data_IF_844257460419
#
_entry.id   IF_844257460419
#
_cell.length_a   1.000
_cell.length_b   1.000
_cell.length_c   1.000
_cell.angle_alpha   90.00
_cell.angle_beta   90.00
_cell.angle_gamma   90.00
#
_symmetry.space_group_name_H-M   'P 1'
#
loop_
_entity.id
_entity.type
_entity.pdbx_description
1 polymer ?
#
# COMPACT_ATOMS: atom_id res chain seq x y z
N UNK A 1 -13.24 -37.66 24.52
CA UNK A 1 -12.07 -38.05 23.45
C UNK A 1 -11.29 -36.92 23.10
N UNK A 2 -9.86 -37.01 24.21
CA UNK A 2 -9.20 -35.83 23.51
C UNK A 2 -7.83 -35.67 22.68
N UNK A 3 -7.79 -35.45 21.65
CA UNK A 3 -6.70 -35.86 20.93
C UNK A 3 -5.75 -34.67 21.11
N UNK A 4 -4.50 -34.68 21.50
CA UNK A 4 -3.41 -34.81 21.77
C UNK A 4 -2.10 -35.66 22.13
N UNK A 5 -1.08 -35.64 20.69
CA UNK A 5 0.09 -36.48 20.63
C UNK A 5 1.02 -35.43 21.47
N UNK A 6 1.47 -36.37 22.10
CA UNK A 6 2.79 -35.98 22.82
C UNK A 6 3.98 -35.32 22.54
N UNK A 7 3.69 -34.82 21.35
CA UNK A 7 5.10 -34.58 20.60
C UNK A 7 4.95 -33.59 19.60
N UNK A 8 3.12 -32.79 19.65
CA UNK A 8 3.38 -31.72 19.10
C UNK A 8 4.40 -30.20 19.34
N UNK A 9 4.71 -29.56 18.60
CA UNK A 9 5.44 -28.21 19.37
C UNK A 9 4.38 -27.41 19.65
N UNK A 10 4.90 -26.77 20.97
CA UNK A 10 4.33 -26.24 22.15
C UNK A 10 4.48 -24.94 21.45
N UNK A 11 3.01 -24.35 20.85
CA UNK A 11 2.57 -23.19 20.90
C UNK A 11 3.63 -22.16 19.80
N UNK A 12 2.79 -22.31 18.57
CA UNK A 12 3.31 -21.23 17.49
C UNK A 12 3.69 -20.20 18.37
N UNK A 13 5.04 -19.77 18.43
CA UNK A 13 5.29 -18.30 19.28
C UNK A 13 4.67 -17.51 18.35
N UNK A 14 3.64 -16.46 18.65
CA UNK A 14 3.06 -15.36 17.60
C UNK A 14 4.33 -14.30 17.21
N UNK A 15 5.13 -14.48 16.52
CA UNK A 15 6.12 -13.42 16.28
C UNK A 15 6.10 -11.66 16.92
N UNK A 16 6.68 -12.02 17.59
CA UNK A 16 6.47 -10.79 18.53
C UNK A 16 7.34 -9.71 17.66
N UNK A 17 6.14 -8.59 16.79
CA UNK A 17 6.59 -7.71 16.36
C UNK A 17 6.54 -7.01 17.11
N UNK A 18 8.17 -6.31 17.59
CA UNK A 18 8.35 -5.06 18.23
C UNK A 18 8.02 -4.02 17.28
N UNK A 19 7.18 -3.28 17.76
CA UNK A 19 6.82 -2.02 17.11
C UNK A 19 7.71 -0.95 17.50
N UNK A 20 8.22 -1.23 16.17
CA UNK A 20 9.40 0.04 16.92
C UNK A 20 8.55 1.68 16.87
N UNK A 21 9.10 2.24 17.67
CA UNK A 21 8.36 3.50 17.69
C UNK A 21 8.35 4.45 16.46
N UNK A 22 8.63 3.98 15.55
CA UNK A 22 9.34 5.26 14.29
C UNK A 22 9.06 4.63 13.17
N UNK A 23 8.16 3.78 12.85
CA UNK A 23 7.84 3.15 11.55
C UNK A 23 6.66 4.20 10.92
N UNK A 24 7.45 4.49 9.86
CA UNK A 24 6.75 5.60 9.19
C UNK A 24 6.00 4.70 8.19
N UNK A 25 5.00 5.32 8.11
CA UNK A 25 3.81 4.29 6.61
C UNK A 25 3.64 5.40 5.37
N UNK A 26 4.89 4.69 4.10
CA UNK A 26 4.04 5.45 2.76
C UNK A 26 3.54 4.82 2.03
N UNK A 27 2.93 5.71 1.17
CA UNK A 27 1.53 4.71 0.05
C UNK A 27 2.30 5.67 -0.95
N UNK A 28 2.58 4.99 -2.25
CA UNK A 28 2.99 4.92 -3.20
C UNK A 28 2.10 4.90 -4.23
N UNK A 29 1.61 6.12 -5.59
CA UNK A 29 1.15 5.81 -6.73
C UNK A 29 1.81 6.43 -7.66
N UNK A 30 2.51 5.51 -8.77
CA UNK A 30 3.11 5.22 -10.13
C UNK A 30 2.63 4.58 -10.95
N UNK A 31 3.21 4.77 -11.99
CA UNK A 31 2.72 4.14 -13.70
C UNK A 31 3.71 3.74 -14.30
N UNK A 32 3.76 3.39 -15.81
CA UNK A 32 5.02 3.53 -16.82
C UNK A 32 5.74 4.60 -16.78
N UNK A 33 5.27 5.77 -16.55
CA UNK A 33 5.60 7.34 -16.81
C UNK A 33 6.91 7.72 -15.94
N UNK A 34 6.26 7.10 -14.50
CA UNK A 34 6.77 7.26 -13.12
C UNK A 34 6.05 7.42 -11.67
N UNK A 35 6.66 8.26 -11.23
CA UNK A 35 5.91 8.45 -9.72
C UNK A 35 4.86 9.11 -9.69
N UNK A 36 3.41 8.94 -10.01
CA UNK A 36 2.26 10.36 -9.68
C UNK A 36 1.89 10.50 -8.49
N UNK A 37 2.13 9.75 -7.09
CA UNK A 37 1.71 10.53 -5.95
C UNK A 37 2.55 9.61 -4.65
N UNK A 38 3.34 10.62 -3.75
CA UNK A 38 3.49 9.87 -2.48
C UNK A 38 3.55 10.53 -1.64
N UNK A 39 2.31 9.92 -0.52
CA UNK A 39 1.45 10.21 0.46
C UNK A 39 2.40 9.51 1.99
N UNK A 40 2.65 10.56 2.59
CA UNK A 40 3.77 10.17 4.10
C UNK A 40 2.29 10.35 5.16
N UNK A 41 2.30 9.38 5.88
CA UNK A 41 0.99 9.48 7.00
C UNK A 41 1.85 9.30 8.10
N UNK A 42 1.32 10.35 9.13
CA UNK A 42 1.73 10.65 10.34
C UNK A 42 1.82 9.08 11.15
N UNK A 43 2.69 9.34 12.54
CA UNK A 43 2.80 8.10 12.98
C UNK A 43 1.49 8.15 13.79
N UNK A 44 1.52 6.89 14.13
CA UNK A 44 0.31 5.73 14.58
C UNK A 44 -1.17 5.95 14.04
N UNK A 45 -1.07 6.62 12.81
CA UNK A 45 -2.43 6.41 12.01
C UNK A 45 -2.55 5.47 11.32
N UNK A 46 -3.55 4.05 11.22
CA UNK A 46 -3.68 3.37 10.53
C UNK A 46 -4.44 3.51 8.89
N UNK A 47 -3.85 3.13 7.86
CA UNK A 47 -5.00 2.94 6.93
C UNK A 47 -6.09 2.88 6.88
N UNK A 48 -7.13 3.45 7.09
CA UNK A 48 -8.67 2.92 7.17
C UNK A 48 -9.00 3.64 5.69
N UNK A 49 -10.46 2.87 5.50
CA UNK A 49 -11.18 3.40 4.09
C UNK A 49 -11.04 4.53 3.69
N UNK A 50 -11.52 5.41 4.86
CA UNK A 50 -11.65 6.94 4.40
C UNK A 50 -10.45 7.82 4.20
N UNK A 51 -9.54 7.52 4.58
CA UNK A 51 -7.79 8.19 4.36
C UNK A 51 -7.59 7.47 3.57
N UNK A 52 -7.59 6.51 2.48
CA UNK A 52 -7.38 5.60 1.73
C UNK A 52 -8.31 6.65 0.57
N UNK A 53 -9.71 6.58 0.92
CA UNK A 53 -10.54 7.48 -0.34
C UNK A 53 -10.30 9.13 -0.36
N UNK A 54 -9.59 9.46 0.37
CA UNK A 54 -8.65 10.88 0.34
C UNK A 54 -7.40 11.07 -0.29
N UNK A 55 -6.90 10.12 0.21
CA UNK A 55 -5.63 9.40 -1.13
C UNK A 55 -5.90 9.43 -2.48
N UNK A 56 -6.85 8.24 -2.59
CA UNK A 56 -7.70 8.28 -4.31
C UNK A 56 -7.90 9.92 -4.82
N UNK A 57 -8.81 10.70 -4.08
CA UNK A 57 -9.07 11.80 -4.23
C UNK A 57 -7.69 13.06 -4.86
N UNK A 58 -6.81 13.04 -3.83
CA UNK A 58 -5.31 13.40 -4.15
C UNK A 58 -4.76 12.67 -5.73
N UNK A 59 -4.80 11.34 -5.71
CA UNK A 59 -4.23 10.60 -6.94
C UNK A 59 -4.93 10.73 -8.15
N UNK A 60 -6.41 10.59 -8.01
CA UNK A 60 -7.63 12.06 -9.12
C UNK A 60 -6.47 13.17 -9.73
N UNK A 61 -6.47 13.86 -8.83
CA UNK A 61 -5.87 15.62 -8.96
C UNK A 61 -4.49 15.35 -9.90
N UNK A 62 -3.59 14.75 -9.20
CA UNK A 62 -2.24 14.31 -9.71
C UNK A 62 -2.37 13.59 -11.28
N UNK A 63 -3.09 13.03 -11.47
CA UNK A 63 -3.48 12.13 -12.97
C UNK A 63 -4.28 13.02 -13.57
N UNK A 64 -5.00 14.08 -13.12
CA UNK A 64 -5.45 15.29 -14.00
C UNK A 64 -4.48 15.85 -14.67
N UNK A 65 -3.14 16.50 -13.73
CA UNK A 65 -2.78 17.43 -13.81
C UNK A 65 -1.25 16.59 -14.96
N UNK A 66 -0.36 15.48 -14.46
CA UNK A 66 0.29 14.81 -15.10
C UNK A 66 0.13 14.37 -16.42
N UNK A 67 -1.12 13.77 -16.40
CA UNK A 67 -1.11 12.43 -17.21
C UNK A 67 -2.37 12.60 -17.82
N UNK A 68 -3.22 14.14 -18.41
CA UNK A 68 -3.82 14.38 -19.18
C UNK A 68 -5.15 13.09 -19.81
N UNK A 69 -4.10 12.63 -20.57
CA UNK A 69 -4.37 11.17 -21.61
C UNK A 69 -4.87 9.91 -20.78
N UNK A 70 -4.75 9.84 -19.89
CA UNK A 70 -5.33 8.58 -19.04
C UNK A 70 -6.39 8.60 -18.50
N UNK A 71 -7.06 10.24 -18.79
CA UNK A 71 -8.46 9.68 -18.04
C UNK A 71 -9.36 9.52 -19.11
N UNK A 72 -8.94 10.05 -20.63
CA UNK A 72 -9.34 9.94 -21.11
C UNK A 72 -9.33 8.59 -21.79
N UNK A 73 -8.41 7.99 -21.86
CA UNK A 73 -8.65 6.18 -21.80
C UNK A 73 -8.35 4.92 -21.11
N UNK A 74 -8.97 5.93 -19.98
CA UNK A 74 -9.38 4.87 -18.40
C UNK A 74 -8.55 4.45 -17.63
N UNK A 75 -9.00 4.60 -16.58
CA UNK A 75 -7.81 3.93 -15.29
C UNK A 75 -7.72 2.44 -14.84
N UNK A 76 -7.27 1.44 -15.23
CA UNK A 76 -6.65 0.69 -14.44
C UNK A 76 -5.96 0.23 -12.75
N UNK A 77 -7.14 0.61 -11.77
CA UNK A 77 -5.75 0.81 -10.76
C UNK A 77 -5.53 -0.67 -10.07
N UNK A 78 -4.20 -0.91 -10.31
CA UNK A 78 -3.60 -2.32 -9.38
C UNK A 78 -3.32 -2.05 -7.85
N UNK A 79 -3.94 -2.53 -6.80
CA UNK A 79 -3.62 -2.58 -5.49
C UNK A 79 -3.97 -3.92 -4.96
N UNK A 80 -3.45 -4.24 -3.71
CA UNK A 80 -3.97 -5.53 -2.98
C UNK A 80 -5.14 -5.60 -2.30
N UNK A 81 -5.51 -6.63 -1.70
CA UNK A 81 -6.92 -6.46 -1.31
C UNK A 81 -6.90 -6.30 0.60
N UNK A 82 -6.09 -5.10 0.69
CA UNK A 82 -6.57 -5.03 1.52
C UNK A 82 -7.62 -4.38 2.55
N UNK A 83 -8.28 -4.79 3.44
CA UNK A 83 -9.36 -4.17 4.33
C UNK A 83 -9.83 -3.01 4.04
N UNK A 84 -8.82 -1.69 3.78
CA UNK A 84 -9.38 -0.26 3.56
C UNK A 84 -9.08 -0.39 1.97
N UNK A 85 -9.05 -0.86 1.07
CA UNK A 85 -8.91 -1.29 -0.36
C UNK A 85 -10.08 -1.82 -0.81
N UNK A 86 -10.65 -2.80 0.06
CA UNK A 86 -11.73 -3.65 -0.37
C UNK A 86 -13.35 -2.77 0.18
N UNK A 87 -12.96 -1.96 1.39
CA UNK A 87 -14.20 -1.40 1.65
C UNK A 87 -15.15 -0.92 0.74
N UNK A 88 -16.38 -0.79 1.50
CA UNK A 88 -17.54 -0.32 0.39
C UNK A 88 -17.10 1.07 -0.16
N UNK A 89 -16.94 2.06 0.94
CA UNK A 89 -16.72 3.42 0.49
C UNK A 89 -15.51 3.42 -0.10
N UNK A 90 -14.47 2.70 -0.49
CA UNK A 90 -13.82 2.66 -1.70
C UNK A 90 -13.98 2.19 -2.68
N UNK A 91 -14.95 1.41 -2.99
CA UNK A 91 -15.82 0.71 -4.14
C UNK A 91 -16.34 1.61 -4.76
N UNK A 92 -17.07 2.74 -3.73
CA UNK A 92 -18.08 3.77 -4.25
C UNK A 92 -17.09 4.73 -4.69
N UNK A 93 -16.30 5.45 -4.51
CA UNK A 93 -15.07 6.37 -4.96
C UNK A 93 -14.40 6.17 -6.34
N UNK A 94 -13.98 4.53 -6.52
CA UNK A 94 -13.84 4.07 -7.53
C UNK A 94 -14.46 4.18 -8.77
N UNK A 95 -16.07 3.36 -8.49
CA UNK A 95 -17.21 3.73 -9.57
C UNK A 95 -16.84 5.27 -9.91
N UNK A 96 -17.23 5.91 -8.85
CA UNK A 96 -17.57 7.32 -9.05
C UNK A 96 -16.67 7.69 -10.00
N UNK A 97 -15.31 7.38 -9.69
CA UNK A 97 -14.13 8.01 -10.80
C UNK A 97 -14.44 7.12 -12.27
N UNK A 98 -14.93 6.25 -11.96
CA UNK A 98 -15.14 5.38 -13.42
C UNK A 98 -13.53 4.56 -13.39
N UNK A 99 -13.03 4.03 -12.53
CA UNK A 99 -11.52 2.96 -12.48
C UNK A 99 -12.07 2.18 -12.37
N UNK A 100 -11.35 1.14 -13.24
CA UNK A 100 -11.27 -0.16 -13.14
C UNK A 100 -10.26 -0.32 -12.29
N UNK A 101 -10.82 -1.85 -11.13
CA UNK A 101 -9.55 -2.28 -10.29
C UNK A 101 -9.28 -4.08 -10.91
N UNK A 102 -8.03 -3.65 -11.04
CA UNK A 102 -7.26 -5.23 -11.65
C UNK A 102 -7.44 -5.73 -10.52
N UNK A 103 -8.30 -7.49 -10.50
CA UNK A 103 -8.41 -8.16 -9.51
C UNK A 103 -7.27 -8.85 -8.62
N UNK A 104 -6.88 -8.80 -7.76
CA UNK A 104 -5.42 -9.02 -7.56
C UNK A 104 -5.76 -10.72 -6.52
N UNK A 105 -5.32 -11.77 -7.16
CA UNK A 105 -5.60 -12.98 -6.11
C UNK A 105 -4.90 -12.91 -4.79
N UNK A 106 -5.62 -13.34 -3.46
CA UNK A 106 -5.10 -13.93 -2.23
C UNK A 106 -3.96 -14.46 -2.15
N UNK A 107 -3.19 -13.24 -1.12
CA UNK A 107 -1.70 -13.78 -0.88
C UNK A 107 -0.90 -14.03 -2.37
N UNK A 108 -1.00 -13.44 -3.34
CA UNK A 108 0.06 -13.50 -4.33
C UNK A 108 0.86 -11.74 -4.48
N UNK A 109 2.22 -12.13 -3.88
CA UNK A 109 2.80 -10.78 -3.94
C UNK A 109 3.75 -10.60 -5.21
N UNK A 110 3.52 -11.47 -5.39
CA UNK A 110 4.27 -11.69 -7.05
C UNK A 110 4.15 -11.33 -8.44
N UNK A 111 2.43 -10.68 -8.13
CA UNK A 111 1.57 -9.78 -8.88
C UNK A 111 1.41 -7.92 -8.35
N UNK A 112 2.10 -7.92 -7.47
CA UNK A 112 2.44 -6.88 -6.62
C UNK A 112 3.40 -6.20 -7.16
N UNK A 113 3.51 -5.29 -8.63
CA UNK A 113 4.43 -4.89 -8.92
C UNK A 113 5.80 -3.53 -8.12
N UNK A 114 4.64 -3.23 -7.28
CA UNK A 114 5.28 -2.02 -6.23
C UNK A 114 6.30 -3.19 -5.36
N UNK A 115 5.84 -4.11 -4.78
CA UNK A 115 6.34 -5.02 -3.73
C UNK A 115 7.92 -5.89 -4.35
N UNK A 116 7.91 -6.12 -5.58
CA UNK A 116 8.94 -6.61 -6.42
C UNK A 116 9.91 -5.39 -6.73
N UNK A 117 9.39 -4.70 -7.13
CA UNK A 117 10.29 -3.17 -7.66
C UNK A 117 10.89 -2.35 -7.49
N UNK A 118 9.44 -1.64 -6.58
CA UNK A 118 9.81 -0.13 -5.93
C UNK A 118 10.25 -0.40 -4.39
N UNK A 119 10.00 -1.67 -3.63
CA UNK A 119 10.05 -1.54 -2.21
C UNK A 119 11.61 -2.13 -2.37
N UNK A 120 12.27 -3.16 -3.30
CA UNK A 120 13.36 -3.59 -3.29
C UNK A 120 14.21 -2.37 -3.47
N UNK A 121 13.85 -1.66 -4.52
CA UNK A 121 15.18 -0.56 -4.86
C UNK A 121 14.94 0.38 -3.66
N UNK A 122 13.91 0.97 -2.81
CA UNK A 122 13.83 1.96 -2.10
C UNK A 122 14.91 0.94 -1.07
N UNK A 123 14.30 -0.34 -0.50
CA UNK A 123 15.50 -0.64 0.36
C UNK A 123 16.65 -0.85 0.60
N UNK A 124 17.10 -0.91 -0.96
CA UNK A 124 18.50 -0.80 -1.21
C UNK A 124 19.32 0.46 -1.33
N UNK A 125 18.60 1.51 -1.61
CA UNK A 125 18.33 2.86 -1.36
C UNK A 125 18.62 3.29 0.40
N UNK A 126 17.87 2.87 1.24
CA UNK A 126 17.72 3.42 2.31
C UNK A 126 19.01 2.02 3.09
N UNK A 127 19.74 1.31 2.16
CA UNK A 127 20.33 0.34 3.28
C UNK A 127 19.67 -0.94 4.55
N UNK A 128 20.07 -1.74 4.85
CA UNK A 128 18.91 -2.72 5.99
C UNK A 128 19.51 -2.38 7.01
N UNK A 129 19.02 -1.34 7.36
CA UNK A 129 19.14 -0.91 8.60
C UNK A 129 18.82 1.13 8.67
N UNK A 130 17.22 1.21 9.01
CA UNK A 130 17.09 2.55 9.50
C UNK A 130 15.48 2.59 9.85
N UNK A 131 14.94 2.81 10.86
CA UNK A 131 13.89 3.89 11.42
C UNK A 131 13.92 5.28 10.72
N UNK A 132 13.24 5.16 9.60
CA UNK A 132 13.00 6.69 9.36
C UNK A 132 12.69 7.64 10.32
N UNK A 133 13.29 9.07 10.18
CA UNK A 133 12.73 9.90 10.68
C UNK A 133 12.49 10.89 10.00
N UNK A 134 11.28 11.44 10.04
CA UNK A 134 10.51 12.39 9.07
C UNK A 134 11.46 13.47 8.57
N UNK A 135 12.70 13.72 9.02
CA UNK A 135 13.39 14.95 8.36
C UNK A 135 14.49 14.47 7.02
N UNK A 136 14.50 12.83 6.80
CA UNK A 136 15.02 12.45 5.31
C UNK A 136 14.74 12.54 4.37
N UNK A 137 12.88 12.61 4.65
CA UNK A 137 12.20 12.47 3.04
C UNK A 137 11.33 13.32 2.20
N UNK A 138 11.80 14.64 3.34
CA UNK A 138 10.81 16.29 2.44
C UNK A 138 12.09 16.37 1.68
N UNK A 139 13.15 15.84 1.19
CA UNK A 139 14.34 16.31 0.01
C UNK A 139 14.18 15.18 -0.99
N UNK A 140 13.11 14.50 -1.17
CA UNK A 140 12.66 13.81 -1.98
C UNK A 140 11.71 14.47 -2.94
#
# INVERSE_FOLDING_TARGET
>A
MAWGHTGSPTRFRKAHQTLSARKLMVTVFWDAEGILLIEFMTHETTINSEVYCRTLKKLKRAIQNNRRGLLSSGVVLLHDNARPHTAVRTGEVLRKFKWDVFQHPPYRKDLALSDFHLFIAMKKWLGDSISLTMRNLKTL
#
